data_IF_207617804972
#
_entry.id   IF_207617804972
#
_cell.length_a   1.000
_cell.length_b   1.000
_cell.length_c   1.000
_cell.angle_alpha   90.00
_cell.angle_beta   90.00
_cell.angle_gamma   90.00
#
_symmetry.space_group_name_H-M   'P 1'
#
loop_
_entity.id
_entity.type
_entity.pdbx_description
1 polymer ?
#
# COMPACT_ATOMS: atom_id res chain seq x y z
N UNK A 1 27.76 72.57 27.72
CA UNK A 1 27.56 72.87 26.35
C UNK A 1 28.19 71.64 25.76
N UNK A 2 27.38 70.45 25.58
CA UNK A 2 27.94 69.27 25.07
C UNK A 2 26.78 68.98 24.24
N UNK A 3 26.27 68.85 22.77
CA UNK A 3 25.78 68.80 21.82
C UNK A 3 25.92 67.27 21.93
N UNK A 4 25.03 66.14 21.94
CA UNK A 4 25.08 64.73 21.71
C UNK A 4 25.38 64.34 20.03
N UNK A 5 25.21 63.96 18.88
CA UNK A 5 24.48 63.77 17.75
C UNK A 5 23.43 62.53 17.91
N UNK A 6 22.18 62.58 17.56
CA UNK A 6 21.49 61.81 16.98
C UNK A 6 21.85 60.46 16.25
N UNK A 7 21.62 59.57 16.55
CA UNK A 7 22.16 58.10 15.75
C UNK A 7 20.54 58.22 15.01
N UNK A 8 20.45 57.62 13.58
CA UNK A 8 19.43 57.50 12.93
C UNK A 8 19.22 55.84 13.14
N UNK A 9 18.48 55.95 13.49
CA UNK A 9 17.67 54.16 13.76
C UNK A 9 17.76 53.61 12.19
N UNK A 10 18.49 52.32 11.99
CA UNK A 10 18.30 51.23 10.71
C UNK A 10 17.26 50.83 10.73
N UNK A 11 16.49 50.89 9.31
CA UNK A 11 15.59 49.59 9.21
C UNK A 11 15.03 48.76 9.41
N UNK A 12 14.50 47.97 10.13
CA UNK A 12 14.38 46.84 10.50
C UNK A 12 13.60 46.24 9.37
N UNK A 13 14.62 44.82 8.79
CA UNK A 13 14.74 44.08 7.63
C UNK A 13 13.54 43.25 8.28
N UNK A 14 12.06 43.12 7.12
CA UNK A 14 10.97 42.48 7.42
C UNK A 14 11.53 41.05 7.20
N UNK A 15 11.04 40.43 8.30
CA UNK A 15 11.43 38.92 7.49
C UNK A 15 10.87 38.22 6.96
N UNK A 16 11.27 37.92 5.81
CA UNK A 16 10.58 36.62 4.97
C UNK A 16 10.09 35.50 5.37
N UNK A 17 8.89 34.87 5.82
CA UNK A 17 8.56 33.64 6.27
C UNK A 17 9.41 32.44 5.33
N UNK A 18 10.44 31.67 5.90
CA UNK A 18 11.04 30.96 5.42
C UNK A 18 9.89 29.86 5.09
N UNK A 19 9.90 28.96 3.70
CA UNK A 19 8.80 28.31 3.44
C UNK A 19 8.88 26.84 4.34
N UNK A 20 7.59 26.42 5.04
CA UNK A 20 7.35 25.36 6.18
C UNK A 20 8.17 24.34 5.28
N UNK A 21 9.05 23.58 5.69
CA UNK A 21 9.89 22.42 5.63
C UNK A 21 9.40 21.55 5.93
N UNK A 22 8.65 20.66 5.16
CA UNK A 22 7.72 19.72 5.35
C UNK A 22 8.61 18.41 5.88
N UNK A 23 8.49 18.02 7.43
CA UNK A 23 9.87 17.45 8.02
C UNK A 23 9.12 16.04 8.08
N UNK A 24 9.72 15.36 6.67
CA UNK A 24 9.16 14.22 6.24
C UNK A 24 10.17 13.15 7.58
N UNK A 25 9.36 12.68 8.32
CA UNK A 25 10.26 11.72 9.21
C UNK A 25 11.37 10.81 8.56
N UNK A 26 12.14 10.65 9.33
CA UNK A 26 13.37 9.77 8.19
C UNK A 26 13.00 8.54 7.78
N UNK A 27 12.19 7.78 8.82
CA UNK A 27 11.49 6.32 8.50
C UNK A 27 10.71 6.57 6.88
N UNK A 28 9.79 7.77 6.91
CA UNK A 28 8.91 7.45 5.76
C UNK A 28 10.10 7.99 4.73
N UNK A 29 10.99 8.85 4.79
CA UNK A 29 12.06 8.71 3.90
C UNK A 29 13.05 7.03 3.08
N UNK A 30 13.24 6.54 4.42
CA UNK A 30 13.81 5.69 4.25
C UNK A 30 12.95 4.52 3.32
N UNK A 31 11.43 4.76 3.53
CA UNK A 31 10.48 3.97 3.07
C UNK A 31 10.31 4.27 1.38
N UNK A 32 10.21 5.39 0.89
CA UNK A 32 9.97 6.13 0.00
C UNK A 32 11.39 5.91 -0.76
N UNK A 33 12.20 5.88 -0.22
CA UNK A 33 13.55 5.35 -0.87
C UNK A 33 14.02 3.97 -1.52
N UNK A 34 12.78 2.93 -0.78
CA UNK A 34 13.20 1.55 -1.02
C UNK A 34 11.85 1.38 -2.45
N UNK A 35 10.96 2.11 -3.07
CA UNK A 35 10.30 2.33 -3.79
C UNK A 35 10.68 3.15 -4.93
N UNK A 36 11.62 4.43 -4.62
CA UNK A 36 11.91 5.24 -5.74
C UNK A 36 12.78 4.34 -7.24
N UNK A 37 13.57 3.04 -6.77
CA UNK A 37 14.28 2.34 -7.94
C UNK A 37 13.65 1.25 -8.70
N UNK A 38 12.13 0.64 -8.08
CA UNK A 38 11.13 0.40 -8.65
C UNK A 38 10.55 1.25 -9.98
N UNK A 39 10.24 2.49 -8.95
CA UNK A 39 9.16 3.57 -10.10
C UNK A 39 10.15 3.61 -11.01
N UNK A 40 11.78 4.03 -10.55
CA UNK A 40 12.56 4.72 -12.06
C UNK A 40 12.88 3.18 -12.87
N UNK A 41 12.88 2.18 -12.89
CA UNK A 41 12.77 1.13 -13.78
C UNK A 41 11.42 1.20 -14.29
N UNK A 42 10.28 1.48 -13.77
CA UNK A 42 8.95 1.72 -14.35
C UNK A 42 9.38 2.57 -15.07
N UNK A 43 9.72 3.74 -15.44
CA UNK A 43 9.59 4.91 -16.41
C UNK A 43 10.67 4.63 -17.06
N UNK A 44 12.07 4.10 -17.04
CA UNK A 44 13.12 3.91 -17.53
C UNK A 44 12.58 2.95 -19.23
N UNK A 45 11.60 1.71 -18.58
CA UNK A 45 10.82 1.08 -19.63
C UNK A 45 9.97 1.74 -20.63
N UNK A 46 8.74 2.81 -19.77
CA UNK A 46 8.42 3.18 -20.52
C UNK A 46 9.12 4.31 -21.78
N UNK A 47 10.19 5.09 -21.06
CA UNK A 47 11.12 6.00 -22.14
C UNK A 47 11.36 4.97 -23.41
N UNK A 48 11.77 3.94 -23.42
CA UNK A 48 12.06 2.75 -24.38
C UNK A 48 11.16 2.87 -25.20
N UNK A 49 10.19 2.66 -24.98
CA UNK A 49 9.12 2.22 -26.21
C UNK A 49 8.61 4.04 -26.73
N UNK A 50 8.82 4.83 -26.46
CA UNK A 50 8.68 6.30 -26.86
C UNK A 50 9.78 6.34 -28.53
N UNK A 51 10.64 5.41 -28.77
CA UNK A 51 11.30 5.28 -29.68
C UNK A 51 11.72 4.67 -30.91
N UNK A 52 10.53 3.60 -30.86
CA UNK A 52 9.98 3.50 -31.78
C UNK A 52 8.61 3.78 -33.10
N UNK A 53 8.95 4.65 -34.19
CA UNK A 53 8.31 4.41 -35.27
C UNK A 53 8.24 3.37 -36.06
N UNK A 54 6.92 3.04 -36.18
CA UNK A 54 6.84 2.19 -37.09
C UNK A 54 7.25 0.44 -36.82
N UNK A 55 7.64 -0.04 -35.92
CA UNK A 55 8.10 -1.07 -34.67
C UNK A 55 6.53 -2.40 -35.20
N UNK A 56 7.34 -3.38 -36.53
CA UNK A 56 6.29 -4.30 -36.19
C UNK A 56 5.75 -4.91 -35.13
N UNK A 57 6.92 -4.91 -34.18
CA UNK A 57 6.57 -5.70 -32.32
C UNK A 57 6.37 -4.62 -31.44
N UNK A 58 5.86 -3.91 -31.80
CA UNK A 58 5.12 -2.38 -30.87
C UNK A 58 4.00 -3.25 -30.00
N UNK A 59 3.93 -2.48 -28.91
CA UNK A 59 2.64 -2.66 -28.32
C UNK A 59 1.21 -2.51 -29.27
N UNK A 60 0.90 -1.59 -30.21
CA UNK A 60 0.15 -1.12 -31.15
C UNK A 60 -0.19 -2.52 -32.01
N UNK A 61 1.33 -3.07 -32.47
CA UNK A 61 1.02 -4.44 -33.45
C UNK A 61 0.43 -5.63 -32.83
N UNK A 62 1.17 -5.38 -31.38
CA UNK A 62 0.00 -7.19 -30.56
C UNK A 62 -1.05 -7.10 -30.30
N UNK A 63 -1.46 -5.73 -30.09
CA UNK A 63 -2.79 -5.52 -30.01
C UNK A 63 -4.03 -5.58 -31.53
N UNK A 64 -3.09 -5.28 -32.35
CA UNK A 64 -3.98 -5.20 -33.52
C UNK A 64 -3.82 -6.76 -34.29
N UNK A 65 -2.72 -7.47 -33.97
CA UNK A 65 -2.79 -8.43 -34.37
C UNK A 65 -2.96 -9.98 -33.69
N UNK A 66 -3.18 -9.93 -32.14
CA UNK A 66 -3.08 -10.86 -31.11
C UNK A 66 -4.81 -11.31 -31.27
N UNK A 67 -4.88 -12.50 -30.93
CA UNK A 67 -6.25 -13.55 -31.16
C UNK A 67 -6.98 -13.01 -29.60
N UNK A 68 -7.85 -13.12 -29.69
CA UNK A 68 -9.06 -12.92 -28.11
C UNK A 68 -8.30 -13.59 -26.70
N UNK A 69 -7.82 -14.65 -27.21
CA UNK A 69 -7.29 -15.31 -25.99
C UNK A 69 -6.16 -14.35 -24.95
N UNK A 70 -5.18 -14.12 -26.13
CA UNK A 70 -3.90 -13.54 -26.06
C UNK A 70 -3.93 -12.29 -25.16
N UNK A 71 -5.14 -11.41 -26.25
CA UNK A 71 -6.03 -10.08 -25.33
C UNK A 71 -6.87 -10.40 -23.37
N UNK A 72 -7.14 -11.30 -23.27
CA UNK A 72 -7.99 -11.45 -22.25
C UNK A 72 -6.92 -12.07 -21.29
N UNK A 73 -5.80 -12.51 -21.43
CA UNK A 73 -4.80 -13.19 -20.56
C UNK A 73 -4.14 -11.62 -20.23
N UNK A 74 -3.90 -10.72 -21.49
CA UNK A 74 -3.31 -9.03 -20.82
C UNK A 74 -3.86 -8.50 -20.24
N UNK A 75 -5.08 -8.43 -20.55
CA UNK A 75 -6.46 -7.82 -19.93
C UNK A 75 -6.26 -8.16 -18.57
N UNK A 76 -6.83 -9.14 -18.18
CA UNK A 76 -6.39 -9.95 -16.73
C UNK A 76 -5.57 -9.76 -16.12
N UNK A 77 -3.72 -9.48 -16.49
CA UNK A 77 -3.09 -9.06 -15.95
C UNK A 77 -2.82 -7.85 -15.57
N UNK A 78 -3.30 -7.09 -16.16
CA UNK A 78 -3.51 -5.74 -16.32
C UNK A 78 -4.72 -4.94 -14.86
N UNK A 79 -5.78 -5.86 -15.07
CA UNK A 79 -6.88 -5.94 -13.69
C UNK A 79 -6.49 -6.60 -12.71
N UNK A 80 -5.15 -7.44 -12.61
CA UNK A 80 -4.61 -8.03 -11.27
C UNK A 80 -3.04 -7.04 -10.59
N UNK A 81 -2.83 -6.68 -11.91
CA UNK A 81 -1.78 -5.36 -11.52
C UNK A 81 -2.55 -4.26 -10.80
N UNK A 82 -3.47 -3.76 -11.28
CA UNK A 82 -4.34 -2.20 -10.75
C UNK A 82 -4.87 -2.98 -9.71
N UNK A 83 -5.45 -3.37 -9.10
CA UNK A 83 -6.36 -4.63 -7.76
C UNK A 83 -5.02 -4.83 -6.90
N UNK A 84 -3.71 -4.76 -7.17
CA UNK A 84 -2.90 -4.77 -6.50
C UNK A 84 -2.26 -3.87 -5.47
N UNK A 85 -1.77 -2.98 -6.60
CA UNK A 85 -1.27 -1.55 -6.53
C UNK A 85 -2.66 -0.99 -5.54
N UNK A 86 -3.61 -0.91 -6.34
CA UNK A 86 -4.62 -0.51 -5.08
C UNK A 86 -5.13 -0.99 -3.35
N UNK A 87 -4.53 -2.20 -3.26
CA UNK A 87 -4.29 -3.38 -1.99
C UNK A 87 -3.08 -2.50 -1.34
N UNK A 88 -2.27 -2.32 -2.34
CA UNK A 88 -0.68 -2.15 -1.36
C UNK A 88 -1.02 -0.36 -1.13
N UNK A 89 -1.31 0.40 -1.97
CA UNK A 89 -1.30 1.71 -1.41
C UNK A 89 -2.48 1.74 -0.52
N UNK A 90 -3.63 1.60 -0.55
CA UNK A 90 -4.67 1.13 0.95
C UNK A 90 -3.86 0.67 2.24
N UNK A 91 -2.85 -0.09 1.79
CA UNK A 91 -2.56 -0.57 3.43
C UNK A 91 -1.53 0.23 3.76
N UNK A 92 -0.23 0.71 2.71
CA UNK A 92 0.53 1.58 3.52
C UNK A 92 0.14 2.93 3.90
N UNK A 93 -1.27 3.26 3.25
CA UNK A 93 -1.62 4.50 4.41
C UNK A 93 -2.76 3.91 5.68
N UNK A 94 -2.88 2.76 5.39
CA UNK A 94 -3.68 2.81 7.25
C UNK A 94 -2.38 1.89 8.19
N UNK A 95 -1.41 1.86 7.76
CA UNK A 95 -0.35 0.94 8.57
C UNK A 95 0.28 2.37 8.89
N UNK A 96 0.62 3.29 8.23
CA UNK A 96 1.19 4.73 8.27
C UNK A 96 0.04 5.54 9.78
N UNK A 97 -1.19 5.24 9.15
CA UNK A 97 -1.99 5.95 10.31
C UNK A 97 -1.69 4.98 11.90
N UNK A 98 -1.88 3.47 11.61
CA UNK A 98 -2.03 3.16 12.66
C UNK A 98 -0.63 3.26 13.58
N UNK A 99 0.15 3.39 13.03
CA UNK A 99 1.61 3.54 13.45
C UNK A 99 1.41 5.32 14.20
N UNK A 100 0.74 5.56 13.41
CA UNK A 100 0.90 6.82 14.12
C UNK A 100 -0.23 6.78 15.35
N UNK A 101 -1.33 6.50 15.48
CA UNK A 101 -2.34 5.81 16.66
C UNK A 101 -1.87 5.01 17.53
N UNK A 102 -0.55 4.38 17.65
CA UNK A 102 0.34 3.95 18.55
C UNK A 102 0.95 4.71 19.28
N UNK A 103 1.78 5.93 18.69
CA UNK A 103 2.27 6.30 19.38
C UNK A 103 1.71 7.59 20.31
N UNK A 104 0.71 7.48 19.87
CA UNK A 104 -0.43 8.36 20.27
C UNK A 104 -0.78 7.78 21.42
N UNK A 105 -1.77 6.22 21.72
CA UNK A 105 -1.42 5.68 22.67
C UNK A 105 -0.68 5.72 23.58
N UNK A 106 0.59 5.34 23.87
CA UNK A 106 1.54 4.97 24.12
C UNK A 106 1.60 6.22 25.21
N UNK A 107 1.62 7.75 24.69
CA UNK A 107 1.91 8.96 25.59
C UNK A 107 0.33 9.13 26.34
N UNK A 108 -0.83 8.94 25.62
CA UNK A 108 -1.83 9.39 25.89
C UNK A 108 -2.42 8.61 27.15
N UNK A 109 -2.69 7.12 26.73
CA UNK A 109 -3.15 6.42 27.68
C UNK A 109 -2.43 5.91 29.34
N UNK A 110 -1.36 5.90 29.13
CA UNK A 110 -0.79 5.57 29.96
C UNK A 110 -0.64 7.04 31.25
N UNK A 111 -1.02 7.99 30.29
CA UNK A 111 -0.79 9.23 31.22
C UNK A 111 -1.99 9.68 32.12
N UNK A 112 -3.43 8.68 31.51
CA UNK A 112 -4.56 8.83 32.47
C UNK A 112 -5.05 8.61 33.86
N UNK A 113 -4.09 7.57 34.03
CA UNK A 113 -4.25 6.92 35.44
C UNK A 113 -5.39 5.60 35.46
N UNK A 114 -6.14 6.04 35.05
CA UNK A 114 -7.67 4.91 34.27
C UNK A 114 -7.37 4.41 33.09
N UNK A 115 -7.81 3.26 32.83
CA UNK A 115 -8.53 2.38 31.68
C UNK A 115 -9.21 3.50 30.74
N UNK A 116 -10.35 3.70 31.49
CA UNK A 116 -11.70 4.54 30.68
C UNK A 116 -10.78 5.89 30.40
N UNK A 117 -10.59 6.62 31.08
CA UNK A 117 -9.88 7.97 31.09
C UNK A 117 -8.73 8.02 29.95
N UNK A 118 -8.16 6.62 29.96
CA UNK A 118 -7.12 6.39 29.12
C UNK A 118 -7.84 5.89 27.42
N UNK A 119 -8.90 5.13 27.34
CA UNK A 119 -9.82 4.88 26.06
C UNK A 119 -9.93 5.97 25.46
N UNK A 120 -10.97 6.83 26.38
CA UNK A 120 -11.47 8.35 26.15
C UNK A 120 -10.56 9.47 25.22
N UNK A 121 -9.54 9.19 25.62
CA UNK A 121 -8.31 9.94 25.02
C UNK A 121 -7.92 9.65 23.39
N UNK A 122 -8.02 8.31 23.14
CA UNK A 122 -8.05 7.40 21.87
C UNK A 122 -9.11 7.75 21.11
N UNK A 123 -8.61 7.59 19.77
CA UNK A 123 -9.29 7.91 18.56
C UNK A 123 -10.62 7.41 18.38
N UNK A 124 -12.00 7.52 17.96
CA UNK A 124 -13.17 6.73 17.98
C UNK A 124 -12.75 5.52 17.61
N UNK A 125 -11.91 5.49 16.26
CA UNK A 125 -11.88 4.84 15.33
C UNK A 125 -10.54 4.01 15.58
N UNK A 126 -9.74 4.32 16.54
CA UNK A 126 -8.42 3.45 16.63
C UNK A 126 -8.60 2.31 17.39
N UNK A 127 -8.16 1.34 16.70
CA UNK A 127 -8.16 -0.15 16.85
C UNK A 127 -7.49 -0.40 18.81
N UNK A 128 -6.70 0.42 19.19
CA UNK A 128 -6.40 0.62 20.65
C UNK A 128 -7.71 0.75 21.33
N UNK A 129 -8.32 1.99 21.34
CA UNK A 129 -9.64 2.01 21.99
C UNK A 129 -10.60 1.01 22.15
N UNK A 130 -10.76 0.35 20.95
CA UNK A 130 -11.11 -0.79 20.81
C UNK A 130 -11.30 -2.18 21.70
N UNK A 131 -9.73 -2.16 21.91
CA UNK A 131 -9.27 -2.94 22.19
C UNK A 131 -9.60 -2.54 24.16
N UNK A 132 -9.28 -1.48 24.67
CA UNK A 132 -9.32 -1.02 25.94
C UNK A 132 -10.98 -1.19 26.15
N UNK A 133 -11.81 -0.43 25.30
CA UNK A 133 -13.15 -0.74 25.62
C UNK A 133 -13.58 -2.01 26.03
N UNK A 134 -12.97 -3.30 24.79
CA UNK A 134 -13.65 -4.75 25.08
C UNK A 134 -12.96 -5.14 26.65
N UNK A 135 -11.63 -4.36 27.36
CA UNK A 135 -11.17 -4.89 27.94
C UNK A 135 -11.91 -4.46 29.20
N UNK A 136 -12.87 -2.97 29.83
CA UNK A 136 -14.00 -2.66 30.62
C UNK A 136 -15.00 -3.37 30.35
N UNK A 137 -15.37 -3.33 29.54
CA UNK A 137 -16.71 -4.44 29.01
C UNK A 137 -16.96 -5.86 29.54
N UNK A 138 -15.65 -6.49 29.61
CA UNK A 138 -15.21 -7.73 30.12
C UNK A 138 -15.15 -7.63 31.61
N UNK A 139 -14.56 -6.72 32.27
CA UNK A 139 -14.94 -6.65 33.56
C UNK A 139 -16.21 -6.45 33.98
N UNK A 140 -16.97 -5.45 33.45
CA UNK A 140 -18.40 -4.83 33.99
C UNK A 140 -19.57 -6.39 33.68
N UNK A 141 -18.95 -7.22 32.89
CA UNK A 141 -19.87 -8.50 32.50
C UNK A 141 -19.33 -9.38 33.12
N UNK A 142 -18.28 -9.50 34.24
CA UNK A 142 -18.39 -10.64 34.68
C UNK A 142 -19.07 -11.14 35.91
N UNK A 143 -20.64 -11.35 35.66
CA UNK A 143 -21.33 -11.38 36.56
C UNK A 143 -22.25 -12.83 36.07
N UNK A 144 -22.96 -13.75 36.89
CA UNK A 144 -23.40 -14.70 36.99
C UNK A 144 -22.53 -15.86 36.41
N UNK A 145 -23.39 -16.84 35.58
CA UNK A 145 -22.41 -17.94 35.17
C UNK A 145 -20.91 -17.77 34.63
N UNK A 146 -20.51 -16.23 34.55
CA UNK A 146 -19.23 -15.81 33.73
C UNK A 146 -18.33 -15.82 34.93
N UNK A 147 -18.97 -15.78 36.07
CA UNK A 147 -18.10 -15.72 37.79
C UNK A 147 -17.69 -16.76 37.98
N UNK A 148 -17.95 -17.69 37.16
CA UNK A 148 -17.66 -19.29 37.48
C UNK A 148 -16.36 -19.70 36.93
N UNK A 149 -15.85 -18.77 35.85
CA UNK A 149 -14.54 -18.45 35.28
C UNK A 149 -13.59 -17.50 36.04
N UNK A 150 -12.00 -18.26 36.29
CA UNK A 150 -11.45 -16.92 36.86
C UNK A 150 -11.31 -15.67 36.14
N UNK A 151 -11.82 -14.31 36.98
CA UNK A 151 -11.25 -12.79 36.51
C UNK A 151 -10.52 -12.82 35.76
N UNK A 152 -9.09 -13.04 35.78
CA UNK A 152 -7.69 -13.17 35.07
C UNK A 152 -7.81 -13.44 33.57
N UNK A 153 -8.51 -14.86 33.42
CA UNK A 153 -8.84 -15.51 32.40
C UNK A 153 -9.85 -15.26 31.62
N UNK A 154 -11.50 -14.83 32.54
CA UNK A 154 -11.92 -14.24 31.57
C UNK A 154 -11.70 -13.01 30.51
N UNK A 155 -10.89 -11.91 31.52
CA UNK A 155 -10.30 -10.75 30.87
C UNK A 155 -8.85 -10.84 29.79
N UNK A 156 -8.38 -11.69 29.71
CA UNK A 156 -7.27 -12.43 29.16
C UNK A 156 -8.23 -13.09 27.91
N UNK A 157 -9.01 -13.90 27.53
CA UNK A 157 -9.68 -14.64 26.42
C UNK A 157 -10.32 -13.02 26.07
N UNK A 158 -11.17 -12.15 26.65
CA UNK A 158 -11.88 -11.47 25.85
C UNK A 158 -11.02 -10.11 24.93
N UNK A 159 -9.80 -10.00 25.73
CA UNK A 159 -8.49 -9.40 24.71
C UNK A 159 -8.11 -10.11 23.71
N UNK A 160 -8.03 -11.50 24.06
CA UNK A 160 -7.42 -12.13 22.84
C UNK A 160 -8.56 -12.39 21.67
N UNK A 161 -9.74 -11.89 21.91
CA UNK A 161 -10.78 -12.18 21.13
C UNK A 161 -10.78 -10.72 20.01
N UNK A 162 -10.74 -9.64 21.18
CA UNK A 162 -10.63 -8.48 20.43
C UNK A 162 -9.83 -7.78 19.87
N UNK A 163 -8.16 -8.39 20.03
CA UNK A 163 -7.52 -8.14 19.30
C UNK A 163 -6.94 -9.36 18.00
N UNK A 164 -7.74 -10.79 18.06
CA UNK A 164 -7.51 -11.28 16.89
C UNK A 164 -8.43 -10.60 15.93
N UNK A 165 -9.85 -9.88 16.26
CA UNK A 165 -11.00 -9.01 15.36
C UNK A 165 -10.08 -8.04 14.66
N UNK A 166 -9.40 -7.46 15.08
CA UNK A 166 -8.39 -6.28 15.08
C UNK A 166 -7.81 -6.71 14.30
N UNK A 167 -7.05 -8.20 14.11
CA UNK A 167 -5.96 -8.85 13.09
C UNK A 167 -6.45 -8.65 11.91
N UNK A 168 -7.81 -9.59 12.15
CA UNK A 168 -8.39 -10.03 10.97
C UNK A 168 -8.93 -9.07 9.88
N UNK A 169 -9.27 -8.07 10.65
CA UNK A 169 -9.45 -6.38 9.91
C UNK A 169 -8.57 -6.05 9.21
N UNK A 170 -6.88 -6.06 9.63
CA UNK A 170 -5.61 -5.59 9.36
C UNK A 170 -5.07 -6.48 8.62
N UNK A 171 -5.52 -8.22 8.58
CA UNK A 171 -4.99 -8.91 6.90
C UNK A 171 -6.05 -8.64 5.72
N UNK A 172 -7.07 -8.16 6.03
CA UNK A 172 -8.10 -7.82 4.97
C UNK A 172 -7.59 -7.34 3.45
N UNK A 173 -7.87 -8.09 2.52
CA UNK A 173 -6.97 -7.58 1.14
C UNK A 173 -6.11 -8.43 1.25
N UNK A 174 -5.07 -8.42 1.98
CA UNK A 174 -3.63 -9.56 1.68
C UNK A 174 -4.24 -10.69 0.63
N UNK A 175 -5.40 -11.48 1.61
CA UNK A 175 -5.33 -12.92 0.86
C UNK A 175 -5.43 -12.35 -1.04
N UNK A 176 -5.71 -11.40 -0.91
CA UNK A 176 -6.38 -10.97 -2.58
C UNK A 176 -4.85 -10.89 -3.54
N UNK A 177 -4.26 -10.44 -2.57
CA UNK A 177 -2.35 -10.14 -3.08
C UNK A 177 -1.77 -11.34 -3.16
N UNK A 178 -2.35 -12.27 -2.46
CA UNK A 178 -1.56 -13.78 -2.18
C UNK A 178 -1.94 -14.39 -3.37
N UNK A 179 -2.95 -14.46 -3.45
CA UNK A 179 -3.99 -15.21 -4.76
C UNK A 179 -3.37 -14.29 -5.89
N UNK A 180 -3.57 -13.12 -6.25
CA UNK A 180 -2.49 -12.82 -7.56
C UNK A 180 -1.36 -13.20 -7.25
N UNK A 181 -0.23 -12.78 -6.69
CA UNK A 181 0.89 -13.08 -6.32
C UNK A 181 1.33 -14.77 -6.88
N UNK A 182 0.57 -15.54 -6.37
CA UNK A 182 0.25 -16.83 -6.52
C UNK A 182 -0.77 -17.35 -8.30
N UNK A 183 -1.28 -16.50 -8.78
CA UNK A 183 -2.23 -16.97 -10.08
C UNK A 183 -1.05 -16.45 -11.34
N UNK A 184 -0.91 -15.09 -11.08
CA UNK A 184 -0.15 -14.21 -12.37
C UNK A 184 0.60 -14.67 -13.04
N UNK A 185 1.72 -15.94 -12.90
CA UNK A 185 2.95 -16.53 -12.75
C UNK A 185 2.26 -17.37 -14.16
N UNK A 186 0.97 -18.22 -13.93
CA UNK A 186 0.29 -19.09 -14.62
C UNK A 186 -0.63 -18.74 -15.88
N UNK A 187 -1.32 -17.28 -15.64
CA UNK A 187 -1.87 -16.69 -16.59
C UNK A 187 -1.24 -15.80 -17.47
N UNK A 188 0.48 -15.54 -17.49
CA UNK A 188 1.26 -15.00 -18.74
C UNK A 188 2.34 -16.53 -19.14
N UNK A 189 1.94 -17.38 -18.64
CA UNK A 189 2.78 -18.47 -19.30
C UNK A 189 1.44 -19.05 -20.36
N UNK A 190 0.05 -19.21 -19.63
CA UNK A 190 -1.08 -19.52 -20.97
C UNK A 190 -1.18 -18.60 -22.31
N UNK A 191 -1.04 -17.29 -21.58
CA UNK A 191 -0.61 -16.00 -22.86
C UNK A 191 0.53 -16.16 -23.57
N UNK A 192 1.76 -16.63 -22.96
CA UNK A 192 3.25 -17.32 -24.37
C UNK A 192 3.06 -18.36 -24.50
N UNK A 193 2.58 -19.34 -24.05
CA UNK A 193 2.02 -20.92 -24.41
C UNK A 193 1.05 -20.55 -25.62
N UNK A 194 -0.02 -20.13 -25.13
CA UNK A 194 -1.24 -19.96 -26.57
C UNK A 194 -0.55 -18.78 -27.72
N UNK A 195 0.22 -18.08 -27.44
CA UNK A 195 0.66 -17.39 -28.72
C UNK A 195 1.91 -18.21 -29.79
N UNK A 196 2.27 -18.87 -28.95
CA UNK A 196 3.61 -19.88 -29.63
C UNK A 196 2.93 -21.12 -30.31
N UNK A 197 1.53 -21.41 -29.36
CA UNK A 197 0.69 -22.18 -30.48
C UNK A 197 -0.09 -21.68 -31.69
N UNK A 198 -0.24 -20.68 -31.61
CA UNK A 198 -1.04 -19.52 -33.11
C UNK A 198 -0.30 -19.47 -34.05
N UNK A 199 0.86 -19.28 -33.28
CA UNK A 199 2.05 -18.92 -34.22
C UNK A 199 2.14 -20.30 -34.70
N UNK A 200 2.65 -21.32 -34.75
CA UNK A 200 3.01 -22.37 -35.19
C UNK A 200 1.97 -22.64 -35.82
N UNK A 201 0.46 -23.36 -35.58
CA UNK A 201 -0.58 -23.84 -36.59
C UNK A 201 -0.87 -22.20 -37.68
N UNK A 202 -0.56 -21.01 -37.28
CA UNK A 202 -0.44 -19.97 -38.97
C UNK A 202 0.70 -20.53 -39.75
N UNK A 203 1.64 -20.79 -39.06
CA UNK A 203 3.22 -21.39 -40.24
C UNK A 203 2.68 -22.59 -40.79
N UNK A 204 1.94 -23.42 -40.13
CA UNK A 204 1.40 -25.20 -40.64
C UNK A 204 0.23 -24.75 -41.50
N UNK A 205 -0.53 -23.75 -41.59
CA UNK A 205 -1.43 -23.41 -42.18
C UNK A 205 -1.01 -22.77 -43.86
N UNK A 206 -0.15 -22.12 -43.86
CA UNK A 206 0.76 -21.33 -44.35
C UNK A 206 1.63 -21.92 -45.77
N UNK A 207 1.53 -23.27 -45.23
CA UNK A 207 2.34 -24.71 -46.13
C UNK A 207 3.71 -24.04 -46.71
N UNK A 208 4.19 -23.30 -45.73
CA UNK A 208 5.85 -22.69 -46.32
C UNK A 208 6.16 -22.25 -44.90
N UNK A 209 7.16 -22.97 -44.27
CA UNK A 209 8.01 -22.95 -43.67
C UNK A 209 9.34 -21.75 -44.37
N UNK A 210 8.74 -20.66 -45.33
CA UNK A 210 9.91 -19.99 -45.97
C UNK A 210 10.99 -19.27 -44.68
N UNK A 211 12.18 -19.50 -44.47
CA UNK A 211 13.70 -19.14 -43.72
C UNK A 211 13.33 -18.07 -43.60
N UNK A 212 12.74 -17.29 -44.72
CA UNK A 212 12.64 -16.08 -44.57
C UNK A 212 11.77 -14.92 -43.92
N UNK A 213 10.63 -15.71 -43.41
CA UNK A 213 10.04 -15.32 -42.38
C UNK A 213 10.00 -15.45 -40.43
N UNK A 214 11.42 -16.11 -41.18
CA UNK A 214 12.26 -16.65 -39.52
C UNK A 214 13.42 -16.10 -38.94
N UNK A 215 13.66 -15.66 -40.44
CA UNK A 215 15.10 -14.32 -40.23
C UNK A 215 14.49 -12.87 -40.26
N UNK A 216 13.38 -12.36 -40.30
CA UNK A 216 13.38 -11.06 -40.69
C UNK A 216 12.99 -10.49 -39.40
#
# INVERSE_FOLDING_TARGET
HSVHPLIPAAPRAASTPLPIAMNISPLLRRRLAAVAPFALLLAASAAQAQGAGDNPYGIASVWTHSDTVTKGALFTLVAMSAGSWYVIITKLLQQARLAAQARAAQKDFWSAGTVKAGAEKLSPKSPYRYIAEASLEATERHVGLRAKVDFADWVDLSLHRATERVQRQLSTGLSLLATVGSTSPFVGLLGTVWGIYHALTAIGVAGQASIDKVAG
#
